data_IF_311106950838
#
_entry.id   IF_311106950838
#
_cell.length_a   1.000
_cell.length_b   1.000
_cell.length_c   1.000
_cell.angle_alpha   90.00
_cell.angle_beta   90.00
_cell.angle_gamma   90.00
#
_symmetry.space_group_name_H-M   'P 1'
#
loop_
_entity.id
_entity.type
_entity.pdbx_description
1 polymer ?
#
# COMPACT_ATOMS: atom_id res chain seq x y z
N UNK A 1 -16.30 20.79 10.03
CA UNK A 1 -15.93 19.93 9.42
C UNK A 1 -14.54 19.68 9.52
N UNK A 2 -13.19 18.70 10.07
CA UNK A 2 -12.01 19.22 10.73
C UNK A 2 -12.13 18.12 9.20
N UNK A 3 -11.39 18.37 8.23
CA UNK A 3 -10.39 17.31 7.13
C UNK A 3 -9.23 16.64 8.12
N UNK A 4 -9.43 15.39 7.50
CA UNK A 4 -8.21 14.30 8.18
C UNK A 4 -7.46 14.28 7.10
N UNK A 5 -6.05 14.41 7.48
CA UNK A 5 -5.07 14.17 5.92
C UNK A 5 -4.21 13.21 6.22
N UNK A 6 -4.43 12.22 5.44
CA UNK A 6 -3.52 10.43 5.57
C UNK A 6 -2.31 10.46 4.23
N UNK A 7 -1.16 9.97 4.34
CA UNK A 7 -0.42 9.94 3.56
C UNK A 7 0.20 8.48 2.56
N UNK A 8 0.13 8.22 1.66
CA UNK A 8 0.94 7.17 0.66
C UNK A 8 2.34 7.03 1.39
N UNK A 9 2.90 5.56 1.98
CA UNK A 9 4.57 5.49 2.13
C UNK A 9 5.05 5.33 0.86
N UNK A 10 4.56 5.69 -0.14
CA UNK A 10 5.28 5.33 -1.59
C UNK A 10 6.57 7.18 -1.95
N UNK A 11 5.71 7.81 -0.67
CA UNK A 11 6.57 9.52 -0.44
C UNK A 11 8.07 8.74 -0.32
N UNK A 12 7.99 7.85 0.50
CA UNK A 12 9.35 7.38 1.33
C UNK A 12 9.71 6.11 0.45
N UNK A 13 9.07 5.08 0.41
CA UNK A 13 9.95 3.95 -0.60
C UNK A 13 8.81 3.50 -1.57
N UNK A 14 8.89 3.07 -2.64
CA UNK A 14 8.35 2.46 -3.24
C UNK A 14 8.40 0.82 -3.40
N UNK A 15 6.79 0.46 -3.52
CA UNK A 15 6.91 -0.75 -3.27
C UNK A 15 6.75 -1.84 -4.92
N UNK A 16 6.71 -1.03 -6.27
CA UNK A 16 7.05 -1.38 -7.13
C UNK A 16 8.24 -1.15 -7.56
N UNK A 17 9.24 -0.32 -6.96
CA UNK A 17 10.67 -0.05 -7.47
C UNK A 17 11.26 -0.04 -6.01
N UNK A 18 11.47 -1.72 -5.56
CA UNK A 18 12.19 -1.61 -4.11
C UNK A 18 13.71 -0.82 -3.53
N UNK A 19 14.02 -0.68 -4.72
CA UNK A 19 15.96 0.24 -4.54
C UNK A 19 15.58 1.90 -4.51
N UNK A 20 14.51 2.00 -4.65
CA UNK A 20 13.51 3.52 -4.19
C UNK A 20 13.05 3.72 -2.76
N UNK A 21 14.43 4.15 -2.11
CA UNK A 21 13.74 4.39 -1.01
C UNK A 21 14.12 2.79 0.34
N UNK A 22 14.34 2.20 -0.46
CA UNK A 22 14.78 0.84 0.35
C UNK A 22 15.24 0.75 1.90
N UNK A 23 16.36 1.34 2.10
CA UNK A 23 16.71 1.83 3.37
C UNK A 23 16.13 2.76 4.33
N UNK A 24 14.79 3.30 4.00
CA UNK A 24 14.06 4.12 5.02
C UNK A 24 13.32 3.16 5.43
N UNK A 25 13.04 2.97 6.60
CA UNK A 25 12.49 2.06 7.62
C UNK A 25 11.45 2.84 7.94
N UNK A 26 10.20 1.78 8.08
CA UNK A 26 8.66 2.15 8.24
C UNK A 26 8.72 3.15 9.88
N UNK A 27 9.60 2.84 11.08
CA UNK A 27 9.63 4.05 12.23
C UNK A 27 9.96 5.49 11.55
N UNK A 28 11.18 5.51 10.61
CA UNK A 28 11.07 7.00 9.75
C UNK A 28 10.08 7.47 9.29
N UNK A 29 9.68 6.58 8.12
CA UNK A 29 8.43 6.92 7.45
C UNK A 29 6.92 7.24 8.62
N UNK A 30 6.62 6.84 9.40
CA UNK A 30 5.73 6.90 10.46
C UNK A 30 6.03 8.26 10.82
N UNK A 31 7.14 8.56 11.88
CA UNK A 31 7.48 10.02 12.66
C UNK A 31 7.51 11.03 11.43
N UNK A 32 7.84 10.85 10.36
CA UNK A 32 8.13 11.89 9.44
C UNK A 32 6.73 12.68 8.98
N UNK A 33 5.56 11.29 8.81
CA UNK A 33 4.58 11.50 8.21
C UNK A 33 3.52 12.22 9.35
N UNK A 34 3.93 12.10 11.02
CA UNK A 34 3.12 12.77 11.48
C UNK A 34 3.86 14.22 12.05
N UNK A 35 5.08 14.33 11.82
CA UNK A 35 5.85 15.92 12.09
C UNK A 35 5.39 16.51 10.76
N UNK A 36 5.14 15.99 9.61
CA UNK A 36 4.34 16.70 8.56
C UNK A 36 2.90 17.40 8.42
N UNK A 37 2.55 16.90 10.06
CA UNK A 37 0.90 16.91 10.36
C UNK A 37 -0.42 16.10 9.63
N UNK A 38 0.23 14.87 9.00
CA UNK A 38 -0.45 13.53 8.97
C UNK A 38 -1.19 12.82 9.71
N UNK A 39 -2.40 12.56 10.26
CA UNK A 39 -2.66 11.64 11.01
C UNK A 39 -3.20 10.58 10.46
N UNK A 40 -3.06 10.17 9.37
CA UNK A 40 -3.22 8.72 8.82
C UNK A 40 -2.41 8.37 7.69
N UNK A 41 -2.11 6.97 8.03
CA UNK A 41 -0.99 6.74 6.42
C UNK A 41 -1.99 5.17 6.01
N UNK A 42 -1.47 5.31 4.49
CA UNK A 42 -2.19 3.92 4.03
C UNK A 42 -0.83 2.73 4.49
N UNK A 43 -1.59 1.33 4.17
CA UNK A 43 -0.48 0.53 4.48
C UNK A 43 0.39 0.04 3.15
N UNK A 44 1.15 -0.30 3.81
CA UNK A 44 2.56 -0.09 2.81
C UNK A 44 3.35 -1.93 3.02
N UNK A 45 4.36 -2.28 1.83
CA UNK A 45 4.60 -3.22 2.03
C UNK A 45 5.66 -3.50 2.98
N UNK A 46 6.30 -2.52 3.59
CA UNK A 46 7.31 -2.47 4.83
C UNK A 46 6.30 -2.95 5.95
N UNK A 47 5.19 -2.61 6.48
CA UNK A 47 4.28 -2.93 7.51
C UNK A 47 4.14 -3.98 8.26
N UNK A 48 4.22 -4.55 9.29
CA UNK A 48 3.87 -6.02 9.93
C UNK A 48 2.55 -6.16 9.18
N UNK A 49 2.70 -8.06 9.12
CA UNK A 49 1.23 -8.01 8.06
C UNK A 49 0.65 -8.81 9.54
N UNK A 50 0.75 -8.18 10.89
CA UNK A 50 -0.45 -8.73 11.69
C UNK A 50 -0.66 -7.63 12.96
N UNK A 51 -1.92 -7.60 13.23
CA UNK A 51 -1.97 -6.54 14.36
C UNK A 51 -1.39 -6.37 15.32
N UNK A 52 -0.77 -7.62 15.96
CA UNK A 52 -0.03 -7.44 17.24
C UNK A 52 1.26 -6.44 17.33
N UNK A 53 1.97 -6.46 16.11
CA UNK A 53 2.99 -5.73 15.90
C UNK A 53 2.56 -4.56 15.08
N UNK A 54 1.85 -4.11 14.67
CA UNK A 54 1.45 -3.16 13.34
C UNK A 54 0.73 -1.84 14.30
N UNK A 55 -0.20 -2.22 15.72
CA UNK A 55 -1.07 -1.30 16.29
C UNK A 55 -0.25 -0.52 17.03
N UNK A 56 0.95 -1.22 17.83
CA UNK A 56 1.68 -0.82 18.96
C UNK A 56 2.77 0.61 17.73
N UNK A 57 2.66 0.16 16.85
CA UNK A 57 3.71 1.37 15.94
C UNK A 57 2.80 2.23 15.75
N UNK A 58 1.86 2.21 15.58
CA UNK A 58 0.62 3.15 14.75
C UNK A 58 0.76 4.00 16.27
N UNK A 59 0.36 3.58 16.88
CA UNK A 59 0.24 4.35 18.48
C UNK A 59 1.29 5.13 18.87
N UNK A 60 2.59 4.13 18.28
CA UNK A 60 3.77 5.16 19.09
C UNK A 60 4.18 6.44 18.42
N UNK A 61 3.93 6.82 16.63
CA UNK A 61 3.91 7.36 16.38
C UNK A 61 2.65 8.51 16.23
N UNK A 62 1.34 7.85 16.87
CA UNK A 62 0.28 8.78 16.44
C UNK A 62 0.05 8.82 15.38
N UNK A 63 -0.57 8.06 15.00
CA UNK A 63 -0.59 7.77 13.35
C UNK A 63 -1.72 6.03 13.20
N UNK A 64 -2.87 6.88 12.83
CA UNK A 64 -4.01 5.87 12.08
C UNK A 64 -3.67 5.33 10.63
N UNK A 65 -4.32 4.19 10.90
CA UNK A 65 -4.27 3.05 9.25
C UNK A 65 -5.76 4.13 8.56
N UNK A 66 -5.14 4.19 7.76
CA UNK A 66 -6.51 4.88 6.42
C UNK A 66 -6.83 4.23 5.92
N UNK A 67 -6.27 2.91 4.87
CA UNK A 67 -6.74 2.31 4.32
C UNK A 67 -5.20 1.70 3.45
N UNK A 68 -5.10 0.72 2.70
CA UNK A 68 -3.98 -0.23 2.04
C UNK A 68 -4.99 -0.35 0.65
N UNK A 69 -3.97 -0.71 -0.38
CA UNK A 69 -4.23 -1.05 -1.34
C UNK A 69 -3.94 -2.45 -1.43
N UNK A 70 -5.35 -3.65 -2.07
CA UNK A 70 -5.24 -5.30 -2.59
C UNK A 70 -5.35 -5.20 -3.73
N UNK A 71 -4.40 -6.09 -4.06
CA UNK A 71 -4.48 -6.10 -5.58
C UNK A 71 -5.02 -7.94 -5.70
N UNK A 72 -6.41 -7.98 -5.91
CA UNK A 72 -6.85 -9.40 -6.59
C UNK A 72 -6.43 -9.84 -7.90
N UNK A 73 -6.17 -11.48 -7.98
CA UNK A 73 -6.12 -11.78 -9.35
C UNK A 73 -7.15 -12.90 -9.66
N UNK A 74 -8.38 -12.13 -9.75
CA UNK A 74 -9.80 -12.80 -9.96
C UNK A 74 -9.20 -13.59 -11.77
N UNK A 75 -8.74 -13.30 -12.47
CA UNK A 75 -8.79 -14.13 -13.73
C UNK A 75 -8.00 -15.40 -13.43
N UNK A 76 -6.92 -15.46 -12.37
CA UNK A 76 -5.93 -16.69 -12.06
C UNK A 76 -6.71 -17.67 -11.13
N UNK A 77 -7.23 -16.85 -10.04
CA UNK A 77 -7.81 -17.69 -8.47
C UNK A 77 -9.14 -17.83 -8.84
N UNK A 78 -9.97 -18.65 -8.05
CA UNK A 78 -10.91 -19.10 -7.91
C UNK A 78 -11.87 -17.67 -6.72
N UNK A 79 -13.11 -17.82 -6.62
CA UNK A 79 -13.46 -16.84 -5.94
C UNK A 79 -13.62 -17.44 -4.54
N UNK A 80 -13.19 -18.65 -4.28
CA UNK A 80 -12.87 -18.88 -2.90
C UNK A 80 -11.28 -18.43 -2.83
N UNK A 81 -10.84 -18.84 -3.22
CA UNK A 81 -9.38 -18.79 -2.58
C UNK A 81 -9.01 -16.84 -3.01
N UNK A 82 -9.63 -16.58 -3.63
CA UNK A 82 -9.37 -14.85 -3.58
C UNK A 82 -9.80 -14.01 -2.07
N UNK A 83 -11.00 -14.61 -1.61
CA UNK A 83 -11.79 -14.37 -0.61
C UNK A 83 -10.59 -14.87 0.68
N UNK A 84 -9.96 -16.09 0.66
CA UNK A 84 -9.37 -16.29 1.67
C UNK A 84 -7.54 -15.52 1.47
N UNK A 85 -7.57 -15.06 0.62
CA UNK A 85 -6.26 -13.96 0.16
C UNK A 85 -6.39 -12.94 1.21
N UNK A 86 -7.69 -12.55 0.29
CA UNK A 86 -8.19 -11.17 1.21
C UNK A 86 -8.63 -10.74 2.85
N UNK A 87 -9.08 -11.91 3.08
CA UNK A 87 -9.32 -12.39 4.19
C UNK A 87 -8.69 -11.60 5.51
N UNK A 88 -7.17 -12.55 5.31
CA UNK A 88 -5.97 -11.90 5.96
C UNK A 88 -5.72 -10.61 6.43
N UNK A 89 -5.65 -9.43 5.07
CA UNK A 89 -5.74 -8.17 5.16
C UNK A 89 -7.02 -7.31 5.32
N UNK A 90 -8.12 -8.02 5.55
CA UNK A 90 -9.16 -7.47 5.80
C UNK A 90 -9.30 -7.82 7.37
N UNK A 91 -8.81 -8.88 8.00
CA UNK A 91 -9.21 -9.05 9.56
C UNK A 91 -8.45 -8.23 10.33
N UNK A 92 -6.74 -7.47 9.26
CA UNK A 92 -5.79 -7.04 10.08
C UNK A 92 -6.54 -5.29 9.88
N UNK A 93 -6.86 -4.99 9.08
CA UNK A 93 -7.47 -3.93 8.70
C UNK A 93 -8.67 -3.57 9.68
N UNK A 94 -9.39 -4.48 9.83
CA UNK A 94 -10.24 -4.21 10.69
C UNK A 94 -9.69 -4.21 12.56
N UNK A 95 -8.54 -5.05 13.02
CA UNK A 95 -8.13 -4.40 13.71
C UNK A 95 -7.34 -3.51 14.00
N UNK A 96 -7.20 -2.57 13.01
CA UNK A 96 -6.79 -1.48 13.10
C UNK A 96 -7.51 -0.26 13.01
N UNK A 97 -8.97 -0.72 13.02
CA UNK A 97 -10.07 0.34 12.82
C UNK A 97 -9.98 1.16 11.50
N UNK A 98 -9.17 0.63 9.94
CA UNK A 98 -9.20 1.25 9.22
C UNK A 98 -10.50 1.15 8.62
N UNK A 99 -10.96 2.18 8.06
CA UNK A 99 -12.16 2.57 7.69
C UNK A 99 -11.97 2.49 5.87
N UNK A 100 -11.18 1.81 5.20
CA UNK A 100 -11.29 1.38 3.70
C UNK A 100 -10.07 0.09 3.33
N UNK A 101 -10.51 -0.57 2.46
CA UNK A 101 -9.33 -1.07 1.40
C UNK A 101 -9.82 -0.88 0.27
N UNK A 102 -8.29 -0.48 -0.81
CA UNK A 102 -8.40 0.13 -2.37
C UNK A 102 -8.78 -1.68 -2.84
N UNK A 103 -9.20 -1.76 -3.36
CA UNK A 103 -9.57 -3.00 -3.97
C UNK A 103 -9.40 -3.16 -5.69
N UNK A 104 -8.28 -3.78 -6.16
CA UNK A 104 -7.70 -3.29 -7.75
C UNK A 104 -7.86 -5.10 -8.34
N UNK A 105 -8.06 -5.06 -9.19
CA UNK A 105 -8.01 -6.20 -10.44
C UNK A 105 -6.83 -6.28 -11.00
N UNK A 106 -5.43 -7.21 -10.74
CA UNK A 106 -4.40 -6.98 -11.19
C UNK A 106 -3.98 -8.09 -11.95
N UNK A 107 -5.20 -8.76 -12.29
CA UNK A 107 -4.36 -10.27 -13.43
C UNK A 107 -3.96 -10.26 -14.56
N UNK A 108 -2.68 -9.81 -14.91
CA UNK A 108 -2.38 -9.69 -16.59
C UNK A 108 -1.10 -8.42 -16.49
N UNK A 109 -1.28 -7.46 -15.38
CA UNK A 109 -1.00 -6.20 -15.05
C UNK A 109 0.80 -6.32 -14.95
N UNK A 110 0.82 -5.47 -15.42
CA UNK A 110 3.34 -5.36 -16.01
C UNK A 110 3.19 -4.19 -14.91
N UNK A 111 2.80 -3.72 -14.02
CA UNK A 111 3.26 -2.59 -13.10
C UNK A 111 4.28 -3.18 -12.42
N UNK A 112 4.40 -4.83 -12.22
CA UNK A 112 5.43 -4.81 -11.30
C UNK A 112 6.49 -5.21 -12.71
N UNK A 113 6.84 -5.27 -14.13
CA UNK A 113 7.75 -5.81 -14.87
C UNK A 113 8.69 -4.21 -15.06
N UNK A 114 9.76 -4.38 -14.55
CA UNK A 114 10.92 -3.15 -14.62
C UNK A 114 10.90 -2.70 -16.12
N UNK A 115 10.82 -3.28 -16.88
CA UNK A 115 10.66 -3.77 -18.83
C UNK A 115 9.43 -2.84 -18.97
N UNK A 116 8.60 -2.70 -18.55
CA UNK A 116 6.76 -2.23 -18.50
C UNK A 116 7.07 -0.40 -18.32
N UNK A 117 7.97 -0.14 -17.83
CA UNK A 117 8.27 1.81 -17.72
C UNK A 117 9.28 1.61 -18.86
N UNK A 118 9.95 0.98 -19.44
CA UNK A 118 10.42 1.59 -20.54
C UNK A 118 8.87 1.92 -22.15
N UNK A 119 8.31 0.98 -21.85
CA UNK A 119 7.31 0.56 -23.03
C UNK A 119 6.43 1.56 -22.56
N UNK A 120 6.23 1.90 -21.24
CA UNK A 120 5.02 3.19 -21.06
C UNK A 120 5.60 4.43 -21.40
N UNK A 121 6.81 4.57 -21.41
CA UNK A 121 7.65 6.10 -21.41
C UNK A 121 7.73 6.04 -22.90
N UNK A 122 7.58 5.06 -23.79
CA UNK A 122 7.81 5.55 -25.53
C UNK A 122 7.01 5.88 -25.99
N UNK A 123 6.34 7.19 -26.48
CA UNK A 123 5.11 7.34 -27.05
C UNK A 123 4.95 6.63 -28.67
N UNK A 124 4.15 5.63 -28.59
CA UNK A 124 4.14 4.96 -29.81
C UNK A 124 3.71 5.85 -31.10
N UNK A 125 4.65 6.45 -31.55
CA UNK A 125 4.83 7.28 -32.76
C UNK A 125 3.81 6.38 -33.79
N UNK A 126 2.75 7.03 -34.44
CA UNK A 126 2.42 6.09 -36.00
C UNK A 126 3.36 5.95 -36.01
N UNK A 127 4.06 5.07 -36.90
CA UNK A 127 4.56 4.71 -38.28
C UNK A 127 3.60 5.50 -39.31
N UNK A 128 4.17 6.40 -40.27
CA UNK A 128 3.70 6.76 -41.14
C UNK A 128 4.20 6.51 -42.35
#
# INVERSE_FOLDING_TARGET
MSVKLGVAPIAWSNDDMPELGGETTLDQCLSEANQAGFIGVEFGGKFPKNSEELIPKLDKYKIDLCGGWYGANLRKNTVNEEREYLRSQLNLFKDCNSPCIVFAEVSGSIQGDHLSLIHISEPTRPMN
#
